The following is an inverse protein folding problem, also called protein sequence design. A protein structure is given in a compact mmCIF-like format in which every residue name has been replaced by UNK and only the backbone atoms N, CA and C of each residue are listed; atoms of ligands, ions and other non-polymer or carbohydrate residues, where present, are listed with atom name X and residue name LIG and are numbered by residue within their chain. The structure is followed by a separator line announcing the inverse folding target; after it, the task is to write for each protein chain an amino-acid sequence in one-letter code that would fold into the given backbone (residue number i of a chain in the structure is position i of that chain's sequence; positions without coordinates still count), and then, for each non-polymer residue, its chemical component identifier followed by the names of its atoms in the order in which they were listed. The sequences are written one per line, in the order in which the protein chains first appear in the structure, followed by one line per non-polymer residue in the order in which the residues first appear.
data_IF_744208623336
#
_entry.id   IF_744208623336
#
_cell.length_a   1.000
_cell.length_b   1.000
_cell.length_c   1.000
_cell.angle_alpha   90.00
_cell.angle_beta   90.00
_cell.angle_gamma   90.00
#
_symmetry.space_group_name_H-M   'P 1'
#
loop_
_entity.id
_entity.type
_entity.pdbx_description
1 polymer ?
#
# COMPACT_ATOMS: atom_id res chain seq x y z
N UNK A 1 -17.61 -2.92 0.14
CA UNK A 1 -16.81 -1.62 -0.82
C UNK A 1 -15.95 -1.13 0.72
N UNK A 2 -14.97 -1.90 0.59
CA UNK A 2 -13.81 -2.14 1.98
C UNK A 2 -12.58 -1.51 2.18
N UNK A 3 -12.05 -0.97 0.43
CA UNK A 3 -11.05 -0.30 0.78
C UNK A 3 -11.06 0.86 0.32
N UNK A 4 -10.21 2.02 1.23
CA UNK A 4 -9.80 3.45 1.22
C UNK A 4 -8.78 3.54 0.41
N UNK A 5 -9.22 4.64 -0.56
CA UNK A 5 -8.23 5.30 -1.11
C UNK A 5 -7.75 7.17 -0.90
N UNK A 6 -6.76 7.13 0.07
CA UNK A 6 -6.81 8.97 0.05
C UNK A 6 -5.19 9.43 0.06
N UNK A 7 -4.99 10.44 -0.34
CA UNK A 7 -3.94 11.14 -0.01
C UNK A 7 -3.68 12.16 1.22
N UNK A 8 -2.88 13.03 0.88
CA UNK A 8 -2.67 14.09 1.60
C UNK A 8 -1.11 14.69 0.80
N UNK A 9 -0.77 15.80 1.17
CA UNK A 9 0.04 16.95 0.71
C UNK A 9 1.22 16.60 1.76
N UNK A 10 1.42 16.17 2.77
CA UNK A 10 2.99 16.03 3.65
C UNK A 10 2.55 14.59 3.92
N UNK A 11 3.67 14.22 4.31
CA UNK A 11 3.78 13.07 5.38
C UNK A 11 3.22 12.82 6.89
N UNK A 12 3.59 13.92 7.16
CA UNK A 12 2.97 14.25 8.74
C UNK A 12 0.94 14.12 8.83
N UNK A 13 0.23 14.62 7.86
CA UNK A 13 -0.67 14.82 7.51
C UNK A 13 -1.48 13.38 7.28
N UNK A 14 -0.57 12.42 6.41
CA UNK A 14 -1.22 10.91 6.10
C UNK A 14 -0.75 10.28 7.69
N UNK A 15 0.64 10.45 8.20
CA UNK A 15 0.69 9.75 9.38
C UNK A 15 -0.46 10.22 10.77
N UNK A 16 -1.11 11.01 10.62
CA UNK A 16 -2.44 11.57 11.51
C UNK A 16 -3.39 11.23 10.92
N UNK A 17 -3.86 11.11 9.45
CA UNK A 17 -4.89 10.39 8.83
C UNK A 17 -5.21 8.77 9.13
N UNK A 18 -4.13 8.00 8.77
CA UNK A 18 -4.04 6.75 9.09
C UNK A 18 -4.41 6.09 10.86
N UNK A 19 -3.95 7.13 11.89
CA UNK A 19 -4.22 7.15 13.60
C UNK A 19 -5.44 7.31 13.76
N UNK A 20 -6.48 8.08 12.30
CA UNK A 20 -7.74 8.64 12.97
C UNK A 20 -8.68 7.43 12.51
N UNK A 21 -8.13 6.84 11.14
CA UNK A 21 -8.57 5.36 10.35
C UNK A 21 -8.68 4.56 11.50
N UNK A 22 -7.70 4.08 11.94
CA UNK A 22 -7.34 2.84 13.16
C UNK A 22 -8.23 3.25 14.13
N UNK A 23 -8.23 4.65 14.64
CA UNK A 23 -9.30 4.87 16.32
C UNK A 23 -11.24 4.94 15.61
N UNK A 24 -11.52 5.46 14.52
CA UNK A 24 -12.64 4.90 13.88
C UNK A 24 -12.26 3.91 13.40
N UNK A 25 -12.32 2.93 13.00
CA UNK A 25 -12.74 1.33 12.71
C UNK A 25 -12.51 0.55 14.34
N UNK A 26 -11.80 0.95 15.08
CA UNK A 26 -11.20 -0.01 16.22
C UNK A 26 -13.02 0.68 17.04
N UNK A 27 -13.57 2.09 16.93
CA UNK A 27 -14.43 2.62 17.98
C UNK A 27 -15.55 1.54 16.92
N UNK A 28 -15.46 1.24 16.11
CA UNK A 28 -16.70 0.17 15.34
C UNK A 28 -16.78 -1.07 15.34
N UNK A 29 -15.46 -1.57 16.07
CA UNK A 29 -15.26 -3.37 16.25
C UNK A 29 -14.54 -3.41 15.30
N UNK A 30 -14.14 -3.30 14.60
CA UNK A 30 -13.14 -3.16 13.33
C UNK A 30 -11.55 -3.50 13.64
N UNK A 31 -10.75 -3.91 12.43
CA UNK A 31 -9.57 -3.54 12.69
C UNK A 31 -8.87 -3.27 11.14
N UNK A 32 -8.25 -2.51 10.92
CA UNK A 32 -7.50 -2.15 9.66
C UNK A 32 -6.60 -3.22 9.15
N UNK A 33 -6.94 -4.11 8.54
CA UNK A 33 -6.40 -5.17 8.25
C UNK A 33 -4.95 -4.98 7.73
N UNK A 34 -5.15 -4.25 6.20
CA UNK A 34 -3.75 -3.85 5.32
C UNK A 34 -3.53 -2.22 4.88
N UNK A 35 -2.54 -1.89 4.84
CA UNK A 35 -2.50 -0.85 4.49
C UNK A 35 -0.85 -0.80 4.01
N UNK A 36 -1.01 0.26 2.90
CA UNK A 36 0.09 0.47 1.57
C UNK A 36 0.14 1.86 1.41
N UNK A 37 1.14 2.70 0.99
CA UNK A 37 1.42 3.78 0.96
C UNK A 37 2.79 3.84 0.07
N UNK A 38 3.13 4.86 -0.99
CA UNK A 38 4.37 4.95 -0.87
C UNK A 38 5.52 5.60 -0.87
N UNK A 39 5.04 6.02 0.77
CA UNK A 39 6.13 6.17 1.30
C UNK A 39 6.90 5.04 2.94
N UNK A 40 7.89 4.92 2.43
CA UNK A 40 8.51 3.90 3.14
C UNK A 40 8.06 4.05 5.22
N UNK A 41 8.55 5.52 4.72
CA UNK A 41 8.14 5.63 6.52
C UNK A 41 6.61 5.65 6.83
N UNK A 42 5.84 5.44 5.85
CA UNK A 42 4.03 4.63 6.46
C UNK A 42 4.16 3.57 7.32
N UNK A 43 5.00 2.88 6.40
CA UNK A 43 5.14 1.13 6.19
C UNK A 43 5.46 0.38 7.42
N UNK A 44 6.40 1.33 8.24
CA UNK A 44 7.02 0.59 9.23
C UNK A 44 5.98 0.18 10.65
N UNK A 45 5.13 0.33 10.54
CA UNK A 45 4.37 -0.22 11.19
C UNK A 45 3.05 -0.94 11.28
N UNK A 46 3.28 -1.91 10.28
CA UNK A 46 2.01 -3.12 10.08
C UNK A 46 3.73 -4.07 9.63
N UNK A 47 3.52 -5.44 10.28
CA UNK A 47 4.30 -6.09 9.71
C UNK A 47 3.98 -6.40 8.26
N UNK A 48 4.29 -6.21 7.41
CA UNK A 48 4.42 -6.31 5.74
C UNK A 48 4.60 -7.59 5.95
N UNK A 49 3.09 -8.52 6.37
CA UNK A 49 2.89 -9.78 5.80
C UNK A 49 2.64 -10.25 4.32
N UNK A 50 2.95 -9.77 3.66
CA UNK A 50 1.91 -9.41 2.23
C UNK A 50 2.92 -8.30 1.20
N UNK A 51 4.29 -7.48 1.96
CA UNK A 51 4.15 -6.48 0.45
C UNK A 51 5.56 -6.37 0.15
N UNK A 52 6.06 -7.72 0.30
CA UNK A 52 7.43 -7.91 -0.50
C UNK A 52 7.00 -9.28 -1.66
N UNK A 53 5.68 -8.73 -2.37
CA UNK A 53 5.56 -9.53 -3.73
C UNK A 53 7.07 -9.49 -4.37
N UNK A 54 8.16 -9.83 -3.78
CA UNK A 54 9.13 -10.52 -5.22
C UNK A 54 8.03 -10.50 -6.54
N UNK A 55 8.08 -9.79 -7.33
CA UNK A 55 7.49 -9.79 -8.23
C UNK A 55 8.98 -10.10 -9.07
N UNK A 56 9.44 -11.39 -9.43
CA UNK A 56 10.05 -12.04 -9.94
C UNK A 56 9.57 -11.95 -11.29
N UNK A 57 10.06 -10.57 -11.78
CA UNK A 57 9.65 -10.16 -13.59
C UNK A 57 10.68 -11.14 -14.36
N UNK A 58 9.59 -12.27 -15.05
CA UNK A 58 10.65 -13.12 -15.88
C UNK A 58 11.19 -12.14 -16.86
N UNK A 59 12.37 -12.53 -17.70
CA UNK A 59 12.97 -11.58 -18.73
C UNK A 59 11.79 -10.92 -19.57
N UNK A 60 10.83 -12.18 -20.09
CA UNK A 60 9.59 -11.56 -20.67
C UNK A 60 8.64 -11.17 -20.23
N UNK A 61 8.16 -10.09 -19.80
CA UNK A 61 6.84 -10.18 -19.26
C UNK A 61 5.99 -9.21 -20.28
N UNK A 62 4.29 -9.76 -20.27
CA UNK A 62 3.52 -9.45 -20.94
C UNK A 62 2.54 -8.42 -19.93
N UNK A 63 2.50 -7.46 -20.01
CA UNK A 63 1.51 -6.50 -19.16
C UNK A 63 0.44 -6.10 -20.38
N UNK A 64 -0.92 -6.39 -20.27
CA UNK A 64 -2.10 -6.09 -20.93
C UNK A 64 -1.96 -6.62 -22.69
N UNK A 65 -0.82 -7.74 -23.01
CA UNK A 65 -0.86 -8.19 -24.07
C UNK A 65 0.28 -7.81 -25.20
N UNK A 66 1.12 -6.79 -24.48
CA UNK A 66 2.08 -6.32 -24.72
C UNK A 66 3.57 -6.85 -24.27
N UNK A 67 4.56 -7.24 -25.16
CA UNK A 67 5.56 -7.83 -24.72
C UNK A 67 6.53 -7.25 -24.24
N UNK A 68 7.05 -6.49 -23.27
CA UNK A 68 8.12 -5.76 -22.60
C UNK A 68 9.19 -6.55 -22.89
N UNK A 69 10.44 -5.78 -24.10
CA UNK A 69 11.31 -5.96 -23.95
C UNK A 69 12.83 -4.68 -23.46
N UNK A 70 13.04 -5.27 -22.17
CA UNK A 70 13.90 -4.03 -21.41
C UNK A 70 15.42 -4.25 -22.24
N UNK A 71 15.66 -3.86 -23.75
CA UNK A 71 16.77 -3.65 -23.97
C UNK A 71 17.33 -1.75 -23.99
N UNK A 72 18.69 -1.48 -23.35
CA UNK A 72 19.63 -1.41 -23.80
C UNK A 72 20.72 -1.74 -23.56
#
# INVERSE_FOLDING_TARGET
MDDLISGCSSISSVKQLKQELISLFSGAGMQLHKWSSNCIELLSNFDVSDGDVSLTIPNETKALGLLWRPQK
#
